data_IF_019420288545
#
_entry.id   IF_019420288545
#
_cell.length_a   1.000
_cell.length_b   1.000
_cell.length_c   1.000
_cell.angle_alpha   90.00
_cell.angle_beta   90.00
_cell.angle_gamma   90.00
#
_symmetry.space_group_name_H-M   'P 1'
#
loop_
_entity.id
_entity.type
_entity.pdbx_description
1 polymer ?
#
# COMPACT_ATOMS: atom_id res chain seq x y z
N UNK A 1 34.12 -17.16 21.12
CA UNK A 1 33.80 -16.09 21.16
C UNK A 1 32.43 -15.82 21.40
N UNK A 2 31.26 -15.77 22.47
CA UNK A 2 29.98 -15.89 22.45
C UNK A 2 29.84 -14.78 21.07
N UNK A 3 28.86 -14.97 20.39
CA UNK A 3 28.29 -13.95 19.56
C UNK A 3 27.15 -13.26 19.81
N UNK A 4 27.42 -12.00 20.71
CA UNK A 4 26.18 -11.69 20.99
C UNK A 4 25.25 -11.21 20.11
N UNK A 5 24.08 -11.67 20.16
CA UNK A 5 23.05 -11.09 18.76
C UNK A 5 23.37 -9.43 18.33
N UNK A 6 23.56 -9.39 17.20
CA UNK A 6 23.07 -8.12 16.67
C UNK A 6 22.03 -7.43 16.56
N UNK A 7 21.34 -6.31 17.23
CA UNK A 7 20.05 -5.70 17.11
C UNK A 7 20.57 -4.40 15.97
N UNK A 8 19.28 -4.62 14.80
CA UNK A 8 19.55 -3.58 13.97
C UNK A 8 18.63 -2.75 13.75
N UNK A 9 19.10 -1.46 14.04
CA UNK A 9 18.96 -0.19 14.04
C UNK A 9 18.54 0.66 12.43
N UNK A 10 17.03 0.32 12.09
CA UNK A 10 16.50 1.41 10.71
C UNK A 10 16.82 2.55 10.73
N UNK A 11 17.75 2.42 9.52
CA UNK A 11 17.73 4.43 9.16
C UNK A 11 17.60 4.60 7.88
N UNK A 12 16.98 6.13 7.23
CA UNK A 12 16.52 6.19 5.82
C UNK A 12 17.20 7.50 5.84
N UNK A 13 17.95 7.78 4.61
CA UNK A 13 18.41 8.43 4.07
C UNK A 13 17.28 9.17 2.83
N UNK A 14 16.15 10.17 3.25
CA UNK A 14 15.48 10.80 2.37
C UNK A 14 15.95 11.95 1.59
N UNK A 15 15.46 11.64 0.17
CA UNK A 15 16.15 12.58 -1.16
C UNK A 15 14.78 13.37 -1.62
N UNK A 16 14.73 14.44 -1.32
CA UNK A 16 13.95 15.52 -2.09
C UNK A 16 14.09 16.01 -3.04
N UNK A 17 13.42 16.19 -4.19
CA UNK A 17 13.87 16.26 -5.51
C UNK A 17 13.01 17.62 -5.85
N UNK A 18 13.29 18.78 -6.46
CA UNK A 18 12.56 19.23 -7.22
C UNK A 18 11.75 19.23 -7.62
N UNK A 19 10.47 20.12 -7.83
CA UNK A 19 9.20 19.95 -8.55
C UNK A 19 9.16 19.54 -10.04
N UNK A 20 8.86 18.40 -10.40
CA UNK A 20 8.79 17.80 -11.33
C UNK A 20 10.04 17.62 -12.37
N UNK A 21 11.36 17.35 -11.40
CA UNK A 21 12.64 16.38 -11.93
C UNK A 21 12.49 14.89 -10.44
N UNK A 22 12.14 14.19 -11.31
CA UNK A 22 12.05 12.61 -11.02
C UNK A 22 13.07 11.83 -11.50
N UNK A 23 13.80 11.38 -10.18
CA UNK A 23 14.79 11.22 -10.47
C UNK A 23 14.62 9.45 -11.76
N UNK A 24 15.14 9.31 -12.43
CA UNK A 24 14.69 8.26 -13.45
C UNK A 24 15.28 7.75 -13.32
N UNK A 25 16.44 7.12 -12.43
CA UNK A 25 17.24 6.30 -11.91
C UNK A 25 16.93 5.77 -10.40
N UNK A 26 16.61 4.08 -9.98
CA UNK A 26 15.97 3.95 -9.00
C UNK A 26 17.27 3.20 -8.24
N UNK A 27 18.24 2.47 -9.13
CA UNK A 27 19.11 1.52 -8.18
C UNK A 27 20.56 2.00 -9.05
N UNK A 28 21.40 1.99 -8.05
CA UNK A 28 22.68 2.21 -8.01
C UNK A 28 23.52 0.78 -8.34
N UNK A 29 24.90 1.04 -9.00
CA UNK A 29 25.30 0.05 -9.43
C UNK A 29 26.29 -0.16 -7.47
N UNK A 30 27.13 -1.62 -7.66
CA UNK A 30 27.41 -2.13 -6.55
C UNK A 30 28.91 -0.74 -6.41
N UNK A 31 29.30 -0.43 -7.73
CA UNK A 31 30.84 0.60 -7.23
C UNK A 31 30.24 1.93 -6.21
N UNK A 32 28.73 2.23 -7.40
CA UNK A 32 28.52 3.38 -6.22
C UNK A 32 28.11 3.35 -5.17
N UNK A 33 27.34 2.48 -4.82
CA UNK A 33 26.27 2.22 -3.60
C UNK A 33 27.30 2.34 -2.63
N UNK A 34 28.57 1.28 -2.67
CA UNK A 34 29.74 1.71 -2.28
C UNK A 34 30.74 2.56 -1.91
N UNK A 35 30.85 3.52 -2.84
CA UNK A 35 31.09 4.82 -2.45
C UNK A 35 30.26 5.87 -2.21
N UNK A 36 28.57 5.87 -1.99
CA UNK A 36 27.82 6.71 -1.22
C UNK A 36 27.83 6.05 0.09
N UNK A 37 28.55 4.73 0.53
CA UNK A 37 27.79 4.25 1.79
C UNK A 37 29.17 4.86 2.89
N UNK A 38 30.40 4.89 1.71
CA UNK A 38 31.23 5.40 2.50
C UNK A 38 31.02 7.30 3.20
N UNK A 39 30.32 7.64 1.93
CA UNK A 39 29.57 9.16 1.98
C UNK A 39 28.85 9.31 3.55
N UNK A 40 28.23 7.86 3.61
CA UNK A 40 27.39 7.98 4.73
C UNK A 40 27.95 7.56 5.94
N UNK A 41 28.39 6.72 6.05
CA UNK A 41 29.32 6.55 6.64
C UNK A 41 30.20 7.91 7.93
N UNK A 42 30.49 8.80 6.93
CA UNK A 42 31.37 9.85 7.22
C UNK A 42 30.19 10.98 7.61
N UNK A 43 29.20 11.50 6.91
CA UNK A 43 27.98 11.92 7.54
C UNK A 43 27.52 11.43 8.85
N UNK A 44 27.65 10.14 9.12
CA UNK A 44 26.70 9.49 10.79
C UNK A 44 27.72 9.83 11.79
N UNK A 45 29.18 9.20 11.11
CA UNK A 45 29.83 9.71 12.39
C UNK A 45 30.14 11.23 12.64
N UNK A 46 29.93 12.28 12.31
CA UNK A 46 29.72 13.23 12.20
C UNK A 46 28.49 13.60 13.63
N UNK A 47 27.13 13.28 12.68
CA UNK A 47 25.87 12.73 13.43
C UNK A 47 25.83 12.78 15.01
N UNK A 48 26.29 11.05 14.55
CA UNK A 48 26.18 10.43 15.99
C UNK A 48 27.05 9.41 15.74
N UNK A 49 28.36 10.02 16.69
CA UNK A 49 29.50 9.57 16.34
C UNK A 49 29.72 7.78 16.86
N UNK A 50 28.89 6.92 17.62
CA UNK A 50 28.67 5.85 18.25
C UNK A 50 28.30 4.98 17.25
N UNK A 51 27.75 5.63 15.95
CA UNK A 51 27.31 4.33 14.71
C UNK A 51 28.52 4.21 14.00
N UNK A 52 29.76 4.51 14.64
CA UNK A 52 30.60 4.05 13.81
C UNK A 52 31.53 2.55 14.72
N UNK A 53 30.84 2.48 15.77
CA UNK A 53 31.19 0.96 16.60
C UNK A 53 29.78 0.23 16.41
N UNK A 54 28.84 0.22 15.31
CA UNK A 54 27.91 -0.77 14.36
C UNK A 54 28.58 -0.69 13.48
N UNK A 55 27.86 -1.83 12.79
CA UNK A 55 28.17 -2.60 11.21
C UNK A 55 27.00 -1.66 10.67
N UNK A 56 27.09 -0.56 9.44
CA UNK A 56 26.57 0.66 8.47
C UNK A 56 26.26 -1.25 7.15
N UNK A 57 25.02 -0.95 6.97
CA UNK A 57 24.55 -1.62 5.69
C UNK A 57 23.32 -0.54 4.83
N UNK A 58 23.66 -0.51 3.74
CA UNK A 58 23.37 0.07 2.42
C UNK A 58 22.13 -0.64 1.55
N UNK A 59 21.31 -0.34 1.27
CA UNK A 59 20.56 -0.64 -0.15
C UNK A 59 21.06 0.56 -0.97
N UNK A 60 22.01 -0.09 -2.33
CA UNK A 60 21.88 1.01 -3.28
C UNK A 60 20.34 1.02 -4.32
N UNK A 61 19.13 1.35 -3.28
CA UNK A 61 18.22 1.78 -4.44
C UNK A 61 17.33 2.15 -3.72
N UNK A 62 16.51 3.02 -4.59
CA UNK A 62 15.60 4.41 -3.76
C UNK A 62 14.56 3.99 -4.18
N UNK A 63 13.42 3.97 -3.07
CA UNK A 63 12.17 3.78 -2.74
C UNK A 63 10.95 5.14 -2.45
N UNK A 64 9.96 4.32 -2.59
CA UNK A 64 8.76 5.48 -2.02
C UNK A 64 8.77 4.57 -0.40
N UNK A 65 7.79 5.71 0.16
CA UNK A 65 7.79 5.32 1.41
C UNK A 65 6.30 4.02 1.65
N UNK A 66 5.71 4.08 0.84
CA UNK A 66 4.78 2.85 0.61
C UNK A 66 5.62 1.34 0.51
N UNK A 67 6.63 1.48 0.22
CA UNK A 67 7.64 0.14 -0.04
C UNK A 67 8.43 -0.15 0.75
N UNK A 68 8.41 1.20 1.60
CA UNK A 68 9.30 0.87 2.76
C UNK A 68 8.50 0.60 4.09
N UNK A 69 7.39 1.09 4.13
CA UNK A 69 6.47 0.90 4.91
C UNK A 69 5.42 0.06 4.45
N UNK A 70 6.26 -1.14 4.48
CA UNK A 70 4.97 -2.37 4.04
C UNK A 70 5.34 -3.45 5.15
N UNK A 71 3.93 -4.15 6.18
CA UNK A 71 4.02 -4.91 7.47
C UNK A 71 5.30 -5.67 7.00
N UNK A 72 5.69 -5.60 8.37
CA UNK A 72 7.13 -6.40 8.35
C UNK A 72 8.39 -6.13 7.82
N UNK A 73 8.61 -4.66 7.19
CA UNK A 73 9.45 -3.91 6.83
C UNK A 73 10.27 -5.36 5.92
N UNK A 74 10.22 -5.12 4.59
CA UNK A 74 10.44 -6.76 4.12
C UNK A 74 11.51 -6.03 3.77
N UNK A 75 11.82 -4.49 2.97
CA UNK A 75 13.05 -3.74 2.63
C UNK A 75 14.40 -4.26 3.69
N UNK A 76 14.20 -3.83 5.02
CA UNK A 76 14.86 -3.51 6.03
C UNK A 76 15.19 -4.92 6.40
N UNK A 77 14.27 -6.14 6.59
CA UNK A 77 14.24 -6.85 7.23
C UNK A 77 15.09 -7.72 6.37
N UNK A 78 15.28 -7.72 4.81
CA UNK A 78 16.20 -8.23 3.73
C UNK A 78 17.70 -8.07 3.75
N UNK A 79 17.92 -6.58 4.00
CA UNK A 79 19.03 -5.88 4.08
C UNK A 79 19.71 -6.50 5.63
N UNK A 80 19.18 -6.72 6.21
CA UNK A 80 19.70 -7.05 7.75
C UNK A 80 19.83 -8.09 7.75
N UNK A 81 19.38 -9.10 7.13
CA UNK A 81 19.57 -10.42 6.66
C UNK A 81 21.13 -10.63 5.73
N UNK A 82 20.79 -10.26 4.76
CA UNK A 82 22.26 -9.88 3.73
C UNK A 82 23.30 -9.33 4.57
N UNK A 83 22.97 -8.24 5.93
CA UNK A 83 24.50 -7.40 6.25
C UNK A 83 24.65 -8.07 7.10
N UNK A 84 23.96 -9.44 7.92
CA UNK A 84 24.30 -10.63 8.96
C UNK A 84 25.44 -11.59 8.49
N UNK A 85 25.27 -11.72 6.91
CA UNK A 85 25.84 -12.97 6.31
C UNK A 85 27.43 -12.41 5.86
N UNK A 86 28.08 -11.10 5.53
CA UNK A 86 28.84 -10.58 5.20
C UNK A 86 30.26 -11.54 6.94
N UNK A 87 30.76 -11.63 6.31
CA UNK A 87 31.93 -12.01 7.16
C UNK A 87 32.48 -10.98 7.63
N UNK A 88 32.83 -10.77 9.21
CA UNK A 88 33.73 -9.75 10.19
C UNK A 88 35.44 -10.22 9.78
N UNK A 89 35.78 -9.13 8.82
CA UNK A 89 36.85 -9.72 8.74
C UNK A 89 37.58 -9.30 7.26
N UNK A 90 36.35 -9.11 6.20
CA UNK A 90 36.58 -9.20 4.96
C UNK A 90 36.49 -7.27 4.60
N UNK A 91 35.72 -6.87 5.42
CA UNK A 91 35.22 -5.28 4.86
C UNK A 91 35.42 -4.84 6.06
N UNK A 92 35.49 -3.08 5.97
CA UNK A 92 35.21 -2.17 7.26
C UNK A 92 33.77 -1.69 7.50
N UNK A 93 33.95 -1.59 8.85
CA UNK A 93 32.08 -1.39 9.21
C UNK A 93 31.10 -0.82 8.13
N UNK A 94 31.18 -0.41 7.30
CA UNK A 94 30.58 -0.37 5.99
C UNK A 94 30.19 -1.31 5.03
N UNK A 95 28.84 -1.58 4.67
CA UNK A 95 28.75 -2.60 4.08
C UNK A 95 27.85 -2.03 3.01
N UNK A 96 27.81 -2.23 1.21
CA UNK A 96 26.88 -1.98 0.53
C UNK A 96 26.33 -2.88 -0.18
N UNK A 97 24.55 -2.78 -0.74
CA UNK A 97 24.70 -3.87 -1.58
C UNK A 97 24.07 -3.14 -3.36
N UNK A 98 24.53 -3.10 -4.11
CA UNK A 98 24.06 -2.55 -5.57
C UNK A 98 23.83 -3.70 -6.31
N UNK A 99 23.10 -3.09 -7.73
CA UNK A 99 23.21 -4.07 -8.95
C UNK A 99 23.86 -4.81 -9.54
N UNK A 100 23.88 -5.99 -10.01
CA UNK A 100 24.76 -6.63 -10.71
C UNK A 100 23.97 -6.89 -11.66
N UNK A 101 24.35 -6.50 -13.17
CA UNK A 101 23.81 -6.89 -14.44
C UNK A 101 22.21 -6.35 -14.23
N UNK A 102 22.28 -5.22 -13.59
CA UNK A 102 20.69 -4.06 -13.43
C UNK A 102 19.88 -5.15 -12.38
N UNK A 103 20.03 -5.73 -11.60
CA UNK A 103 19.80 -5.97 -10.87
C UNK A 103 19.96 -6.85 -9.60
N UNK A 104 19.03 -5.92 -8.28
CA UNK A 104 19.33 -6.36 -6.93
C UNK A 104 19.38 -7.42 -6.06
N UNK A 105 20.72 -7.76 -5.11
CA UNK A 105 20.63 -9.01 -4.57
C UNK A 105 19.44 -10.18 -4.44
N UNK A 106 18.39 -9.21 -3.90
CA UNK A 106 17.04 -10.15 -3.48
C UNK A 106 15.64 -8.77 -3.91
N UNK A 107 14.80 -9.61 -4.17
CA UNK A 107 13.50 -9.03 -5.45
C UNK A 107 12.96 -8.30 -3.89
N UNK A 108 13.28 -8.18 -2.48
CA UNK A 108 12.46 -7.15 -2.04
C UNK A 108 13.21 -5.61 -1.67
N UNK A 109 14.70 -6.00 -1.85
CA UNK A 109 15.51 -4.63 -2.68
C UNK A 109 15.48 -4.26 -3.81
N UNK A 110 14.37 -4.89 -4.52
CA UNK A 110 13.92 -3.86 -5.74
C UNK A 110 13.23 -3.13 -5.68
N UNK A 111 12.96 -1.64 -6.25
CA UNK A 111 12.25 -1.05 -5.94
C UNK A 111 11.33 -1.23 -7.51
N UNK A 112 9.73 -0.92 -6.82
CA UNK A 112 8.95 -1.17 -8.01
C UNK A 112 8.68 0.08 -8.83
N UNK A 113 8.42 -0.01 -10.14
CA UNK A 113 8.60 0.94 -11.05
C UNK A 113 7.15 1.73 -10.75
N UNK A 114 5.90 1.41 -9.80
CA UNK A 114 5.09 1.78 -10.00
C UNK A 114 5.04 2.85 -9.44
N UNK A 115 6.24 3.21 -8.35
CA UNK A 115 6.42 3.96 -7.67
C UNK A 115 7.50 5.02 -7.03
N UNK A 116 8.06 4.78 -8.66
CA UNK A 116 9.04 5.71 -9.12
C UNK A 116 9.01 7.16 -9.01
N UNK A 117 7.83 7.68 -9.49
CA UNK A 117 7.78 9.04 -9.55
C UNK A 117 7.67 10.13 -8.56
N UNK A 118 7.82 9.59 -7.34
CA UNK A 118 7.16 10.13 -6.22
C UNK A 118 8.61 11.18 -5.80
N UNK A 119 7.99 12.72 -5.26
CA UNK A 119 9.02 13.86 -5.35
C UNK A 119 10.44 13.78 -3.86
N UNK A 120 9.52 12.65 -3.13
CA UNK A 120 10.71 11.98 -1.71
C UNK A 120 11.56 10.72 -2.63
N UNK A 121 12.38 10.03 -2.40
CA UNK A 121 12.82 9.20 -2.61
C UNK A 121 13.72 8.50 -1.28
N UNK A 122 13.84 7.37 -0.79
CA UNK A 122 14.18 7.03 0.01
C UNK A 122 15.11 5.43 0.33
N UNK A 123 16.31 5.88 0.82
CA UNK A 123 17.34 5.15 0.91
C UNK A 123 17.21 4.31 1.74
N UNK A 124 17.27 3.23 1.52
CA UNK A 124 17.12 2.30 3.51
C UNK A 124 18.41 1.90 3.53
N UNK A 125 18.71 2.33 4.95
CA UNK A 125 20.33 2.07 5.57
C UNK A 125 19.86 0.98 7.30
N UNK A 126 20.37 0.24 7.14
CA UNK A 126 20.65 -0.46 8.28
C UNK A 126 22.01 -0.57 9.43
N UNK A 127 21.97 0.11 10.74
CA UNK A 127 23.07 -0.12 12.18
C UNK A 127 22.67 -1.30 12.58
N UNK A 128 23.85 -2.27 12.55
CA UNK A 128 24.17 -3.81 13.06
C UNK A 128 24.67 -3.46 14.64
N UNK A 129 24.14 -3.52 15.47
CA UNK A 129 25.47 -3.04 16.71
C UNK A 129 24.68 -4.30 17.80
N UNK A 130 25.71 -4.97 18.74
CA UNK A 130 25.74 -5.45 19.84
C UNK A 130 24.35 -4.96 20.92
N UNK A 131 23.59 -5.68 21.55
CA UNK A 131 22.37 -5.44 22.45
C UNK A 131 23.17 -3.91 23.30
N UNK A 132 24.29 -4.15 23.86
CA UNK A 132 24.55 -2.85 25.01
C UNK A 132 24.63 -1.57 24.20
N UNK A 133 25.35 -2.00 22.79
CA UNK A 133 25.20 -0.40 21.99
C UNK A 133 24.27 -0.22 21.38
N UNK A 134 23.47 -0.86 20.95
CA UNK A 134 22.25 -1.13 20.10
C UNK A 134 20.73 0.29 20.85
N UNK A 135 20.37 0.41 22.67
CA UNK A 135 19.86 0.65 23.08
C UNK A 135 20.56 2.18 23.24
N UNK A 136 21.56 2.34 23.47
CA UNK A 136 22.31 3.81 23.64
C UNK A 136 22.20 4.60 22.13
N UNK A 137 22.34 3.52 21.13
CA UNK A 137 22.45 3.79 19.92
C UNK A 137 20.89 4.79 19.56
N UNK A 138 20.21 4.03 19.58
CA UNK A 138 18.82 3.82 19.36
C UNK A 138 18.21 5.16 19.22
N UNK A 139 18.74 5.48 20.82
CA UNK A 139 17.82 7.00 21.76
C UNK A 139 18.72 7.87 20.79
N UNK A 140 20.15 7.99 20.58
CA UNK A 140 20.81 8.90 19.79
C UNK A 140 20.16 9.23 18.43
N UNK A 141 19.52 7.99 18.02
CA UNK A 141 19.41 8.25 16.25
C UNK A 141 18.20 9.07 16.73
N UNK A 142 17.46 8.70 17.32
CA UNK A 142 16.33 9.39 17.20
C UNK A 142 16.11 10.86 18.26
N UNK A 143 17.06 11.10 18.92
CA UNK A 143 17.46 12.86 19.15
C UNK A 143 17.72 13.49 18.29
N UNK A 144 19.38 12.84 17.68
CA UNK A 144 20.12 13.60 17.01
C UNK A 144 19.54 14.15 15.54
N UNK A 145 18.92 12.89 14.90
CA UNK A 145 18.20 12.89 13.43
C UNK A 145 17.16 13.87 12.88
N UNK A 146 15.91 13.80 14.33
CA UNK A 146 14.90 14.71 14.19
C UNK A 146 14.97 16.08 13.57
N UNK A 147 16.36 17.06 14.47
CA UNK A 147 16.93 18.19 14.02
C UNK A 147 18.09 18.44 13.14
N UNK A 148 18.80 17.43 13.05
CA UNK A 148 20.34 17.64 12.87
C UNK A 148 20.82 16.35 11.50
N UNK A 149 19.36 16.07 11.38
CA UNK A 149 19.83 14.42 10.12
C UNK A 149 19.95 15.30 8.80
N UNK A 150 20.72 16.61 8.79
CA UNK A 150 20.85 16.99 7.38
C UNK A 150 22.65 15.97 6.76
N UNK A 151 22.23 15.73 5.48
CA UNK A 151 23.43 15.25 5.41
C UNK A 151 24.41 16.44 4.43
N UNK A 152 25.72 15.74 4.44
CA UNK A 152 26.88 16.40 4.45
C UNK A 152 26.87 16.71 2.62
N UNK A 153 27.66 17.85 2.55
CA UNK A 153 27.76 18.74 1.64
C UNK A 153 28.25 17.50 -0.02
N UNK A 154 28.76 16.60 0.79
CA UNK A 154 29.92 15.87 -0.25
C UNK A 154 28.32 14.88 -0.70
N UNK A 155 27.87 14.05 0.07
CA UNK A 155 26.82 13.53 -0.02
C UNK A 155 26.12 14.12 -0.66
N UNK A 156 25.44 14.85 -0.76
CA UNK A 156 24.66 15.58 -1.52
C UNK A 156 25.00 15.86 -3.02
N UNK A 157 26.10 16.42 -2.65
CA UNK A 157 26.79 16.62 -4.50
C UNK A 157 27.07 15.48 -5.08
N UNK A 158 27.38 14.32 -4.41
CA UNK A 158 27.61 13.00 -4.93
C UNK A 158 25.82 12.73 -5.56
N UNK A 159 24.59 12.80 -4.67
CA UNK A 159 23.74 12.37 -5.11
C UNK A 159 22.93 12.89 -6.54
N UNK A 160 23.36 14.61 -6.35
CA UNK A 160 22.86 15.33 -7.57
C UNK A 160 23.75 14.87 -8.75
N UNK A 161 24.90 14.20 -8.93
CA UNK A 161 26.11 14.35 -10.00
C UNK A 161 25.05 13.07 -10.36
N UNK A 162 24.56 11.71 -9.64
CA UNK A 162 24.55 10.61 -9.50
C UNK A 162 23.49 10.28 -10.13
N UNK A 163 22.23 11.16 -9.87
CA UNK A 163 20.95 11.06 -9.97
C UNK A 163 20.96 12.04 -11.09
N UNK A 164 21.37 13.05 -11.41
CA UNK A 164 21.43 13.90 -12.39
C UNK A 164 20.13 14.80 -12.15
N UNK A 165 19.72 14.98 -11.04
CA UNK A 165 18.27 15.86 -10.50
C UNK A 165 18.74 16.75 -9.36
N UNK A 166 18.68 17.97 -9.19
CA UNK A 166 18.75 19.18 -8.49
C UNK A 166 18.15 18.51 -7.41
N UNK A 167 18.09 18.56 -5.89
CA UNK A 167 17.86 18.42 -4.61
C UNK A 167 17.49 19.43 -3.78
N UNK A 168 16.48 19.18 -3.71
CA UNK A 168 15.97 20.53 -2.46
C UNK A 168 16.06 19.73 -0.88
N UNK A 169 16.01 18.88 -0.68
CA UNK A 169 16.25 18.39 0.85
C UNK A 169 17.10 17.21 0.74
N UNK A 170 17.99 16.81 1.56
CA UNK A 170 19.21 15.61 2.02
C UNK A 170 18.83 15.38 3.22
N UNK A 171 18.41 14.30 3.93
CA UNK A 171 18.19 13.88 5.08
C UNK A 171 18.34 12.71 6.12
N UNK A 172 18.80 12.23 6.81
CA UNK A 172 18.44 11.33 7.40
C UNK A 172 17.90 11.24 8.29
N UNK A 173 16.82 10.01 8.90
CA UNK A 173 15.77 9.56 9.70
C UNK A 173 15.51 8.44 10.15
N UNK A 174 14.69 8.67 11.45
CA UNK A 174 14.99 7.54 11.74
C UNK A 174 13.72 6.41 10.89
N UNK A 175 13.60 5.03 11.50
CA UNK A 175 11.87 4.65 11.18
C UNK A 175 11.00 5.57 11.60
N UNK A 176 11.13 5.85 12.68
CA UNK A 176 10.04 6.03 13.42
C UNK A 176 10.06 7.45 12.91
N UNK A 177 10.79 8.60 12.30
CA UNK A 177 10.64 9.46 11.89
C UNK A 177 9.92 9.10 10.94
N UNK A 178 10.39 8.44 9.31
CA UNK A 178 9.52 8.01 8.69
C UNK A 178 7.95 7.56 8.66
N UNK A 179 8.09 6.72 9.81
CA UNK A 179 6.20 6.75 9.77
C UNK A 179 5.64 7.85 10.62
N UNK A 180 6.08 8.84 11.30
CA UNK A 180 5.46 10.48 11.88
C UNK A 180 5.66 11.31 10.77
N UNK A 181 6.38 11.09 9.62
CA UNK A 181 5.94 11.58 8.40
C UNK A 181 4.98 11.49 7.98
N UNK A 182 4.76 10.30 7.30
CA UNK A 182 3.56 9.56 6.79
C UNK A 182 2.52 10.06 7.12
N UNK A 183 2.87 9.50 8.17
CA UNK A 183 0.92 9.96 9.07
C UNK A 183 0.81 11.32 8.92
N UNK A 184 1.15 11.83 9.19
CA UNK A 184 1.23 13.41 8.47
C UNK A 184 0.77 13.54 7.14
N UNK A 185 1.32 12.91 6.50
CA UNK A 185 1.47 13.38 4.75
C UNK A 185 -0.51 12.78 4.86
N UNK A 186 -0.72 11.28 4.75
CA UNK A 186 -1.94 10.93 5.22
C UNK A 186 -3.11 11.39 5.69
N UNK A 187 -2.84 12.39 6.96
CA UNK A 187 -3.81 13.02 7.65
C UNK A 187 -4.02 14.13 6.58
N UNK A 188 -3.32 15.19 6.23
CA UNK A 188 -3.83 15.54 5.24
C UNK A 188 -4.31 15.66 4.00
N UNK A 189 -4.57 14.42 3.75
CA UNK A 189 -5.34 13.79 2.35
C UNK A 189 -6.20 13.20 3.13
N UNK A 190 -7.16 13.36 4.21
CA UNK A 190 -8.04 12.65 4.49
C UNK A 190 -7.86 10.94 4.77
N UNK A 191 -6.74 10.12 4.81
CA UNK A 191 -6.43 9.21 5.13
C UNK A 191 -6.09 8.83 6.63
N UNK A 192 -6.19 9.39 7.43
CA UNK A 192 -6.28 9.26 9.02
C UNK A 192 -7.00 8.14 9.24
N UNK A 193 -8.08 7.57 8.91
CA UNK A 193 -8.35 6.15 9.64
C UNK A 193 -7.88 4.75 9.04
N UNK A 194 -7.15 5.15 7.76
CA UNK A 194 -6.49 3.91 7.25
C UNK A 194 -5.15 4.16 7.75
N UNK A 195 -4.92 5.47 7.93
CA UNK A 195 -3.18 5.00 8.81
C UNK A 195 -3.66 4.32 10.26
N UNK A 196 -4.28 4.56 11.24
CA UNK A 196 -4.49 3.62 12.17
C UNK A 196 -4.70 2.37 11.70
N UNK A 197 -5.57 1.94 11.00
CA UNK A 197 -4.93 0.61 10.38
C UNK A 197 -3.73 -0.18 10.06
N UNK A 198 -3.28 0.81 9.29
CA UNK A 198 -1.43 0.58 8.88
C UNK A 198 -1.09 0.27 9.72
N UNK A 199 -0.74 1.27 10.97
CA UNK A 199 0.05 1.49 12.32
C UNK A 199 -0.35 0.08 12.33
N UNK A 200 -1.03 0.15 13.18
CA UNK A 200 -1.80 -1.51 13.52
C UNK A 200 -0.91 -2.68 12.85
N UNK A 201 -0.79 -3.04 11.54
CA UNK A 201 -0.58 -3.78 10.85
C UNK A 201 1.49 -3.39 11.20
N UNK A 202 2.04 -2.43 10.44
CA UNK A 202 3.10 -1.76 11.07
C UNK A 202 4.02 -2.78 12.16
N UNK A 203 3.33 -1.90 13.53
CA UNK A 203 4.18 -2.02 14.21
C UNK A 203 3.75 -2.81 15.83
N UNK A 204 2.11 -3.21 15.41
CA UNK A 204 1.44 -3.89 16.28
C UNK A 204 0.66 -5.18 15.73
N UNK A 205 1.10 -5.97 14.51
CA UNK A 205 0.27 -6.31 13.91
C UNK A 205 -0.07 -7.36 14.26
N UNK A 206 -0.16 -8.38 15.56
CA UNK A 206 -0.77 -9.04 16.44
C UNK A 206 -2.33 -8.54 17.45
N UNK A 207 -2.30 -7.10 17.12
CA UNK A 207 -3.48 -6.91 17.92
C UNK A 207 -4.76 -6.39 16.65
N UNK A 208 -5.63 -6.10 16.85
CA UNK A 208 -7.26 -5.98 15.54
C UNK A 208 -7.17 -4.33 16.41
N UNK A 209 -8.03 -3.67 14.99
CA UNK A 209 -7.90 -2.01 15.02
C UNK A 209 -9.18 -2.31 14.54
N UNK A 210 -10.17 -1.20 14.91
CA UNK A 210 -11.75 -0.50 14.16
C UNK A 210 -11.48 0.40 13.99
N UNK A 211 -12.33 1.23 12.78
CA UNK A 211 -12.08 2.32 12.29
C UNK A 211 -13.79 2.69 11.46
N UNK A 212 -13.87 3.48 11.49
CA UNK A 212 -15.12 4.53 10.25
C UNK A 212 -14.13 5.41 9.03
N UNK A 213 -14.35 5.06 8.24
CA UNK A 213 -13.86 6.11 6.52
C UNK A 213 -14.42 7.30 6.85
N UNK A 214 -13.98 8.49 6.43
CA UNK A 214 -14.87 9.83 6.61
C UNK A 214 -15.84 9.99 6.38
N UNK A 215 -16.70 8.42 5.32
CA UNK A 215 -18.56 8.36 4.93
C UNK A 215 -18.71 7.71 5.64
N UNK A 216 -18.06 7.19 7.01
CA UNK A 216 -18.81 6.09 7.93
C UNK A 216 -18.45 4.78 7.45
N UNK A 217 -17.76 4.74 6.03
CA UNK A 217 -17.62 3.03 6.07
C UNK A 217 -16.85 2.54 6.92
N UNK A 218 -17.44 1.35 7.48
CA UNK A 218 -17.08 0.24 8.81
C UNK A 218 -15.42 -0.49 7.98
N UNK A 219 -14.17 -0.39 8.93
CA UNK A 219 -13.45 -1.07 8.54
C UNK A 219 -12.58 -1.66 9.88
N UNK A 220 -11.81 -3.19 9.74
CA UNK A 220 -10.89 -3.26 10.75
C UNK A 220 -9.74 -4.47 10.27
N UNK A 221 -9.02 -3.84 11.23
CA UNK A 221 -7.66 -4.76 10.74
C UNK A 221 -8.13 -6.04 11.66
N UNK A 222 -7.39 -7.38 10.89
CA UNK A 222 -7.22 -8.35 11.68
C UNK A 222 -6.65 -9.53 10.83
N UNK A 223 -5.80 -10.06 11.71
CA UNK A 223 -5.32 -12.05 11.04
C UNK A 223 -4.29 -11.49 9.76
N UNK A 224 -3.68 -9.64 9.76
CA UNK A 224 -2.91 -9.20 8.69
C UNK A 224 -3.87 -8.99 7.10
N UNK A 225 -4.85 -8.73 7.45
CA UNK A 225 -5.91 -7.95 6.55
C UNK A 225 -6.57 -6.89 7.14
N UNK A 226 -7.02 -6.04 6.41
CA UNK A 226 -7.91 -5.12 5.90
C UNK A 226 -9.40 -5.61 5.65
N UNK A 227 -10.35 -5.64 6.63
CA UNK A 227 -11.48 -6.33 6.38
C UNK A 227 -12.96 -4.52 5.90
N UNK A 228 -13.53 -4.55 5.41
CA UNK A 228 -14.35 -3.48 5.04
C UNK A 228 -15.91 -4.04 5.03
N UNK A 229 -16.90 -3.36 5.68
CA UNK A 229 -18.06 -3.57 5.17
C UNK A 229 -19.23 -3.69 3.60
N UNK A 230 -19.62 -4.62 3.70
CA UNK A 230 -19.75 -5.11 2.38
C UNK A 230 -20.92 -3.41 2.05
N UNK A 231 -20.64 -2.98 0.78
CA UNK A 231 -21.04 -1.60 -0.22
C UNK A 231 -22.82 -1.75 -0.15
N UNK A 232 -23.24 -3.17 -0.53
CA UNK A 232 -24.66 -3.22 -0.75
C UNK A 232 -25.24 -3.03 1.16
N UNK A 233 -24.44 -3.77 1.58
CA UNK A 233 -25.20 -3.72 3.58
C UNK A 233 -25.23 -2.52 3.90
N UNK A 234 -24.54 -1.60 3.51
CA UNK A 234 -23.58 -0.01 4.04
C UNK A 234 -25.01 0.56 3.25
N UNK A 235 -25.26 0.19 2.07
CA UNK A 235 -26.26 0.88 1.55
C UNK A 235 -28.07 0.64 1.78
N UNK A 236 -27.85 -0.32 2.46
CA UNK A 236 -28.98 -1.03 3.01
C UNK A 236 -29.52 -0.45 4.64
N UNK A 237 -28.43 -0.20 5.05
CA UNK A 237 -28.37 0.48 6.79
C UNK A 237 -28.53 2.28 6.14
N UNK A 238 -28.21 2.91 4.99
CA UNK A 238 -27.69 4.12 5.01
C UNK A 238 -29.40 4.57 5.01
N UNK A 239 -29.58 6.21 5.58
CA UNK A 239 -30.50 6.95 5.64
C UNK A 239 -29.94 7.86 4.85
N UNK A 240 -29.57 8.29 3.49
CA UNK A 240 -29.39 9.43 2.98
C UNK A 240 -30.29 9.74 2.51
N UNK A 241 -30.92 10.92 1.86
CA UNK A 241 -31.82 11.02 0.91
C UNK A 241 -31.62 11.05 -0.22
N UNK A 242 -30.57 10.72 -1.01
CA UNK A 242 -30.06 10.53 -1.77
C UNK A 242 -28.97 9.25 -1.82
N UNK A 243 -29.36 8.22 -1.50
CA UNK A 243 -28.63 6.87 -1.38
C UNK A 243 -27.82 6.78 -2.66
N UNK A 244 -28.13 6.70 -3.71
CA UNK A 244 -27.39 6.65 -5.06
C UNK A 244 -26.24 7.41 -5.14
N UNK A 245 -25.77 8.69 -4.34
CA UNK A 245 -24.99 9.68 -5.04
C UNK A 245 -24.09 9.29 -3.30
N UNK A 246 -24.56 9.18 -1.87
CA UNK A 246 -23.64 8.47 -0.88
C UNK A 246 -22.83 7.06 -1.32
N UNK A 247 -23.60 6.00 -2.12
CA UNK A 247 -23.08 4.69 -2.39
C UNK A 247 -22.39 5.46 -3.42
N UNK A 248 -22.30 5.75 -4.53
CA UNK A 248 -21.43 6.15 -5.28
C UNK A 248 -19.90 7.08 -5.10
N UNK A 249 -20.27 7.67 -3.44
CA UNK A 249 -18.98 8.29 -2.75
C UNK A 249 -18.65 7.56 -1.70
N UNK A 250 -18.73 6.67 -1.15
CA UNK A 250 -18.26 5.07 -1.17
C UNK A 250 -17.45 4.40 -1.39
N UNK A 251 -18.29 4.22 -2.89
CA UNK A 251 -17.19 3.33 -3.69
C UNK A 251 -15.81 3.95 -4.09
N UNK A 252 -16.27 5.31 -4.24
CA UNK A 252 -14.83 6.20 -4.22
C UNK A 252 -14.05 5.97 -3.40
N UNK A 253 -14.15 6.34 -2.47
CA UNK A 253 -13.62 5.89 -1.29
C UNK A 253 -12.81 4.86 -0.99
N UNK A 254 -13.46 4.12 -1.14
CA UNK A 254 -12.94 2.85 -1.22
C UNK A 254 -11.68 2.14 -2.62
N UNK A 255 -12.14 2.79 -3.85
CA UNK A 255 -11.02 2.70 -4.34
C UNK A 255 -9.77 3.58 -4.19
N UNK A 256 -9.60 4.44 -2.93
CA UNK A 256 -8.53 5.23 -3.01
C UNK A 256 -7.61 4.35 -1.59
N UNK A 257 -8.90 3.76 -1.00
CA UNK A 257 -8.53 2.80 0.20
C UNK A 257 -7.62 1.46 -0.28
N UNK A 258 -8.28 0.92 -1.26
CA UNK A 258 -7.97 -0.29 -1.87
C UNK A 258 -6.29 0.10 -2.73
N UNK A 259 -5.94 1.07 -3.36
CA UNK A 259 -4.75 1.50 -3.87
C UNK A 259 -3.77 1.60 -3.13
N UNK A 260 -4.15 2.27 -2.10
CA UNK A 260 -2.86 2.71 -0.86
C UNK A 260 -2.70 1.27 -0.13
N UNK A 261 -3.54 0.46 0.28
CA UNK A 261 -3.62 -0.74 0.70
C UNK A 261 -2.70 -1.68 0.25
N UNK A 262 -3.06 -1.72 -1.34
CA UNK A 262 -1.99 -2.48 -2.65
C UNK A 262 -0.63 -1.90 -2.82
N UNK A 263 -0.67 -0.82 -2.21
CA UNK A 263 0.94 0.11 -2.18
C UNK A 263 1.84 -0.99 -0.68
N UNK A 264 1.03 -0.70 0.22
CA UNK A 264 1.56 -1.53 1.35
C UNK A 264 1.77 -2.60 1.72
N UNK A 265 1.49 -3.55 0.19
CA UNK A 265 1.21 -4.90 0.35
C UNK A 265 0.01 -5.53 1.68
N UNK A 266 -0.98 -4.39 1.97
CA UNK A 266 -1.84 -4.98 2.85
C UNK A 266 -3.23 -5.50 2.01
N UNK A 267 -3.73 -6.68 2.48
CA UNK A 267 -4.68 -7.10 1.82
C UNK A 267 -6.28 -6.57 2.16
N UNK A 268 -7.39 -6.35 1.05
CA UNK A 268 -8.69 -6.01 1.65
C UNK A 268 -9.10 -7.14 1.65
N UNK A 269 -9.89 -6.73 2.42
CA UNK A 269 -11.09 -8.39 1.91
C UNK A 269 -12.73 -7.45 2.35
N UNK A 270 -13.57 -8.58 2.25
CA UNK A 270 -15.33 -7.99 2.40
C UNK A 270 -15.23 -8.20 3.73
N UNK A 271 -15.80 -7.87 4.93
CA UNK A 271 -16.47 -8.38 6.21
C UNK A 271 -17.00 -9.68 5.64
N UNK A 272 -17.48 -10.38 7.07
CA UNK A 272 -18.80 -11.36 7.13
C UNK A 272 -19.76 -10.86 6.83
N UNK A 273 -20.14 -10.90 5.85
CA UNK A 273 -21.80 -10.37 5.47
C UNK A 273 -22.89 -11.30 5.26
N UNK A 274 -24.33 -11.10 5.40
CA UNK A 274 -25.06 -11.83 4.63
C UNK A 274 -25.52 -12.29 3.51
N UNK A 275 -24.35 -13.12 3.22
CA UNK A 275 -24.24 -13.38 1.38
C UNK A 275 -23.65 -14.73 1.73
N UNK A 276 -24.18 -15.64 0.48
CA UNK A 276 -23.61 -16.92 0.08
C UNK A 276 -21.80 -17.13 0.30
N UNK A 277 -21.28 -16.24 -0.38
CA UNK A 277 -20.14 -16.01 -0.31
C UNK A 277 -19.60 -14.35 -0.72
N UNK A 278 -18.40 -14.18 -0.01
CA UNK A 278 -17.57 -13.23 -0.07
C UNK A 278 -16.18 -12.64 -0.62
N UNK A 279 -15.89 -12.24 -1.94
CA UNK A 279 -14.66 -12.62 -2.09
C UNK A 279 -13.69 -11.63 -2.21
N UNK A 280 -12.47 -11.19 -2.24
CA UNK A 280 -11.68 -10.17 -2.86
C UNK A 280 -11.09 -11.04 -3.98
N UNK A 281 -10.33 -10.12 -4.84
CA UNK A 281 -9.70 -11.04 -5.88
C UNK A 281 -8.73 -9.17 -6.30
N UNK A 282 -8.05 -9.72 -7.46
CA UNK A 282 -7.07 -8.63 -7.55
C UNK A 282 -7.79 -7.76 -8.76
N UNK A 283 -8.15 -6.51 -7.95
CA UNK A 283 -8.66 -5.32 -8.50
C UNK A 283 -10.03 -5.18 -8.14
N UNK A 284 -11.08 -6.24 -7.70
CA UNK A 284 -12.25 -5.63 -7.19
C UNK A 284 -13.05 -6.91 -5.88
N UNK A 285 -13.96 -6.33 -5.78
CA UNK A 285 -14.88 -7.66 -4.52
C UNK A 285 -16.01 -8.19 -5.17
N UNK A 286 -16.50 -9.04 -5.15
CA UNK A 286 -17.56 -9.83 -5.39
C UNK A 286 -18.17 -10.46 -4.11
N UNK A 287 -19.59 -10.07 -3.95
CA UNK A 287 -20.50 -10.73 -3.09
C UNK A 287 -22.05 -11.56 -4.00
N UNK A 288 -22.08 -12.45 -3.36
CA UNK A 288 -22.70 -13.59 -4.11
C UNK A 288 -24.18 -13.86 -2.91
N UNK A 289 -25.05 -13.56 -3.14
CA UNK A 289 -26.49 -13.81 -2.59
C UNK A 289 -27.81 -15.00 -2.73
N UNK A 290 -27.01 -15.65 -3.76
CA UNK A 290 -27.60 -16.70 -4.53
C UNK A 290 -27.19 -17.14 -5.45
N UNK A 291 -27.85 -18.22 -6.07
CA UNK A 291 -27.99 -19.21 -7.60
C UNK A 291 -28.46 -18.95 -8.22
N UNK A 292 -28.30 -18.94 -9.47
CA UNK A 292 -29.82 -19.03 -10.99
C UNK A 292 -30.31 -20.03 -10.79
N UNK A 293 -31.46 -19.84 -10.47
CA UNK A 293 -32.74 -20.90 -10.30
C UNK A 293 -33.41 -20.67 -11.97
N UNK A 294 -33.43 -22.35 -12.21
CA UNK A 294 -33.54 -22.79 -14.07
C UNK A 294 -34.76 -22.73 -14.19
N UNK A 295 -35.52 -22.31 -13.44
CA UNK A 295 -37.26 -21.77 -13.55
C UNK A 295 -37.12 -20.98 -14.43
N UNK A 296 -36.48 -19.61 -14.31
CA UNK A 296 -36.33 -18.74 -15.21
C UNK A 296 -35.89 -18.05 -16.06
N UNK A 297 -35.81 -17.28 -16.58
CA UNK A 297 -34.80 -16.23 -17.93
C UNK A 297 -33.43 -16.48 -17.05
N UNK A 298 -31.96 -16.65 -17.68
CA UNK A 298 -30.67 -16.35 -17.43
C UNK A 298 -30.50 -15.23 -17.09
N UNK A 299 -30.08 -15.22 -16.13
CA UNK A 299 -29.26 -14.10 -15.36
C UNK A 299 -28.79 -12.96 -16.32
N UNK A 300 -28.56 -11.87 -15.91
CA UNK A 300 -28.28 -10.70 -16.76
C UNK A 300 -27.31 -9.21 -15.74
N UNK A 301 -26.32 -9.40 -16.23
CA UNK A 301 -25.21 -8.28 -15.88
C UNK A 301 -25.86 -6.77 -16.08
N UNK A 302 -25.74 -5.80 -15.15
CA UNK A 302 -26.32 -4.77 -14.89
C UNK A 302 -24.92 -3.97 -14.67
N UNK A 303 -24.53 -2.65 -15.01
CA UNK A 303 -23.42 -1.74 -14.72
C UNK A 303 -24.15 -0.30 -13.95
N UNK A 304 -23.75 -0.08 -12.83
CA UNK A 304 -24.39 0.79 -12.08
C UNK A 304 -23.11 1.94 -12.66
N UNK A 305 -23.90 2.94 -12.99
CA UNK A 305 -22.55 3.95 -13.28
C UNK A 305 -22.90 5.33 -12.70
N UNK A 306 -21.68 6.12 -12.06
CA UNK A 306 -22.02 7.38 -11.44
C UNK A 306 -21.01 8.51 -12.02
N UNK A 307 -21.46 9.60 -12.15
CA UNK A 307 -21.26 10.60 -13.08
C UNK A 307 -19.78 10.82 -12.33
N UNK A 308 -18.39 11.03 -13.35
CA UNK A 308 -17.14 11.13 -12.92
C UNK A 308 -16.48 9.79 -12.64
N UNK A 309 -17.16 9.03 -12.08
CA UNK A 309 -16.99 7.89 -11.51
C UNK A 309 -16.65 6.35 -12.66
N UNK A 310 -17.57 6.28 -13.62
CA UNK A 310 -17.69 5.26 -14.42
C UNK A 310 -18.42 3.94 -13.58
N UNK A 311 -18.54 2.92 -13.80
CA UNK A 311 -18.81 1.72 -13.42
C UNK A 311 -18.69 1.06 -12.06
N UNK A 312 -19.73 1.74 -11.27
CA UNK A 312 -19.50 1.60 -9.41
C UNK A 312 -19.73 0.55 -8.99
N UNK A 313 -20.58 -0.32 -9.58
CA UNK A 313 -20.69 -1.90 -9.54
C UNK A 313 -21.56 -2.64 -10.59
N UNK A 314 -21.50 -3.96 -10.43
CA UNK A 314 -22.07 -4.96 -10.95
C UNK A 314 -22.98 -5.62 -10.36
N UNK A 315 -24.24 -5.79 -11.22
CA UNK A 315 -25.03 -6.38 -10.94
C UNK A 315 -25.41 -7.33 -11.51
N UNK A 316 -25.21 -9.16 -11.05
CA UNK A 316 -26.46 -10.05 -11.48
C UNK A 316 -27.35 -9.99 -10.80
N UNK A 317 -28.39 -10.01 -11.71
CA UNK A 317 -30.01 -10.19 -11.66
C UNK A 317 -30.33 -11.40 -12.34
N UNK A 318 -31.39 -11.60 -11.99
CA UNK A 318 -32.45 -13.05 -12.81
C UNK A 318 -33.56 -11.95 -12.74
N UNK A 319 -34.99 -12.02 -13.73
CA UNK A 319 -35.94 -12.15 -13.28
C UNK A 319 -36.97 -13.61 -12.90
N UNK A 320 -37.38 -12.82 -11.83
CA UNK A 320 -38.20 -13.97 -10.66
C UNK A 320 -39.61 -13.78 -10.85
N UNK A 321 -40.07 -14.49 -10.12
CA UNK A 321 -42.14 -14.42 -10.10
C UNK A 321 -42.67 -12.85 -10.19
N UNK A 322 -43.42 -12.42 -10.85
CA UNK A 322 -44.09 -11.22 -11.41
C UNK A 322 -43.07 -9.94 -12.27
N UNK A 323 -41.91 -10.68 -12.65
CA UNK A 323 -41.05 -10.20 -13.77
C UNK A 323 -40.19 -8.57 -12.45
N UNK A 324 -39.96 -9.59 -11.41
CA UNK A 324 -39.54 -8.98 -10.41
C UNK A 324 -37.80 -9.41 -10.24
N UNK A 325 -36.62 -8.18 -10.37
CA UNK A 325 -35.34 -8.70 -10.54
C UNK A 325 -35.09 -9.28 -8.70
N UNK A 326 -34.34 -10.54 -8.91
CA UNK A 326 -34.26 -10.90 -7.78
C UNK A 326 -32.42 -10.67 -7.51
N UNK A 327 -31.80 -10.35 -7.28
CA UNK A 327 -29.92 -10.12 -6.97
C UNK A 327 -30.17 -11.15 -6.82
N UNK A 328 -28.65 -11.60 -8.14
CA UNK A 328 -27.60 -12.65 -7.20
C UNK A 328 -26.61 -12.46 -6.90
N UNK A 329 -25.89 -11.24 -7.19
CA UNK A 329 -24.71 -11.25 -6.87
C UNK A 329 -24.47 -9.63 -7.05
N UNK A 330 -23.55 -8.74 -6.41
CA UNK A 330 -23.10 -7.65 -6.77
C UNK A 330 -20.89 -7.64 -7.31
N UNK A 331 -20.40 -6.48 -7.67
CA UNK A 331 -19.27 -6.85 -8.03
C UNK A 331 -18.98 -5.08 -8.00
N UNK A 332 -17.95 -4.94 -7.25
CA UNK A 332 -17.27 -3.57 -7.26
C UNK A 332 -16.33 -3.54 -7.85
N UNK A 333 -15.51 -3.06 -8.96
CA UNK A 333 -14.40 -2.37 -9.59
C UNK A 333 -13.65 -1.69 -8.42
N UNK A 334 -12.31 -2.08 -7.97
CA UNK A 334 -11.94 -1.29 -7.12
C UNK A 334 -10.38 -0.42 -8.06
N UNK A 335 -10.20 -1.26 -9.18
CA UNK A 335 -9.03 -0.44 -10.44
C UNK A 335 -10.02 -0.32 -11.44
N UNK A 336 -9.00 0.43 -11.64
CA UNK A 336 -9.83 0.47 -13.69
C UNK A 336 -9.86 -0.49 -14.78
N UNK A 337 -8.46 -1.25 -14.25
CA UNK A 337 -8.27 -3.16 -15.21
C UNK A 337 -9.44 -3.50 -14.51
N UNK A 338 -9.80 -3.82 -13.66
CA UNK A 338 -10.50 -4.67 -13.19
C UNK A 338 -11.86 -5.09 -13.51
N UNK A 339 -12.53 -4.08 -14.18
CA UNK A 339 -13.99 -4.22 -14.44
C UNK A 339 -14.03 -5.97 -15.71
N UNK A 340 -12.78 -5.65 -16.63
CA UNK A 340 -13.36 -6.99 -17.56
C UNK A 340 -13.45 -8.15 -16.98
N UNK A 341 -12.32 -8.30 -15.81
CA UNK A 341 -11.71 -9.42 -15.03
C UNK A 341 -13.20 -9.69 -13.99
N UNK A 342 -13.80 -8.83 -13.46
CA UNK A 342 -14.99 -9.12 -12.95
C UNK A 342 -16.65 -9.64 -13.30
N UNK A 343 -16.12 -8.41 -14.81
CA UNK A 343 -17.30 -9.02 -15.16
C UNK A 343 -17.12 -10.59 -15.89
N UNK A 344 -16.08 -11.38 -16.09
CA UNK A 344 -16.07 -12.68 -16.68
C UNK A 344 -15.93 -13.63 -15.66
N UNK A 345 -15.91 -13.23 -14.17
CA UNK A 345 -16.00 -14.08 -13.04
C UNK A 345 -17.31 -14.17 -12.85
N UNK A 346 -18.29 -12.73 -12.93
CA UNK A 346 -19.43 -13.04 -12.90
C UNK A 346 -19.89 -14.59 -13.79
N UNK A 347 -19.89 -13.91 -14.81
CA UNK A 347 -20.59 -14.61 -16.46
C UNK A 347 -20.21 -16.36 -16.27
N UNK A 348 -19.06 -16.55 -16.04
CA UNK A 348 -18.44 -17.72 -15.41
C UNK A 348 -19.23 -18.33 -14.54
N UNK A 349 -19.71 -18.00 -13.23
CA UNK A 349 -19.80 -18.04 -12.06
C UNK A 349 -21.64 -18.59 -12.26
N UNK A 350 -22.55 -17.68 -13.00
CA UNK A 350 -23.55 -18.07 -13.33
C UNK A 350 -24.16 -18.88 -15.08
N UNK A 351 -22.92 -18.49 -15.38
CA UNK A 351 -22.83 -19.90 -17.04
C UNK A 351 -23.79 -19.15 -17.78
N UNK A 352 -23.51 -17.30 -17.95
CA UNK A 352 -23.94 -16.54 -19.11
C UNK A 352 -22.50 -16.23 -19.88
N UNK A 353 -23.12 -15.44 -21.21
CA UNK A 353 -22.63 -14.67 -21.83
C UNK A 353 -21.51 -13.41 -21.13
N UNK A 354 -20.71 -12.79 -20.72
CA UNK A 354 -20.12 -11.21 -20.12
C UNK A 354 -20.64 -9.99 -21.13
N UNK A 355 -21.75 -10.17 -21.39
CA UNK A 355 -22.64 -8.93 -22.03
C UNK A 355 -23.13 -8.12 -21.20
N UNK A 356 -22.44 -6.81 -20.55
CA UNK A 356 -22.54 -6.03 -19.77
C UNK A 356 -23.58 -4.64 -20.09
N UNK A 357 -24.19 -4.86 -19.57
CA UNK A 357 -25.71 -3.77 -19.60
C UNK A 357 -25.40 -2.13 -19.02
N UNK A 358 -25.22 -1.19 -19.64
CA UNK A 358 -24.60 0.01 -18.93
C UNK A 358 -26.56 0.64 -18.58
N UNK A 359 -26.53 0.96 -17.28
CA UNK A 359 -27.85 1.82 -16.98
C UNK A 359 -27.59 3.12 -17.26
N UNK A 360 -26.08 3.89 -17.71
CA UNK A 360 -25.95 5.00 -17.53
C UNK A 360 -26.61 6.12 -15.92
N UNK A 361 -26.54 4.91 -15.12
CA UNK A 361 -27.11 5.38 -13.53
C UNK A 361 -26.89 3.98 -12.28
N UNK A 362 -27.04 4.66 -11.66
CA UNK A 362 -27.34 3.75 -10.28
C UNK A 362 -28.67 3.24 -9.89
N UNK A 363 -28.78 2.18 -10.82
CA UNK A 363 -30.00 1.16 -10.55
C UNK A 363 -30.75 1.01 -8.77
N UNK A 364 -31.35 1.32 -7.90
CA UNK A 364 -31.86 0.87 -7.19
C UNK A 364 -33.36 0.12 -6.92
N UNK A 365 -33.50 -0.40 -6.27
CA UNK A 365 -35.31 -1.09 -5.72
C UNK A 365 -36.06 -0.28 -4.88
N UNK A 366 -37.39 -0.73 -5.02
CA UNK A 366 -38.20 -0.09 -3.53
C UNK A 366 -37.77 -0.07 -2.54
N UNK A 367 -37.14 -0.75 -1.64
CA UNK A 367 -36.57 -0.76 -0.70
C UNK A 367 -34.81 0.07 -0.74
N UNK A 368 -34.46 0.57 -1.48
CA UNK A 368 -33.25 1.28 -1.34
C UNK A 368 -32.33 0.74 -1.93
N UNK A 369 -31.92 -0.57 -1.92
CA UNK A 369 -30.80 -1.61 -2.11
C UNK A 369 -30.24 -1.31 -3.74
N UNK A 370 -29.26 -2.22 -4.08
CA UNK A 370 -28.80 -2.05 -5.42
C UNK A 370 -29.65 -3.39 -6.37
N UNK A 371 -30.21 -2.86 -7.31
CA UNK A 371 -31.20 -3.94 -8.27
C UNK A 371 -30.95 -3.80 -9.77
N UNK A 372 -31.57 -4.45 -10.26
CA UNK A 372 -31.50 -4.50 -11.95
C UNK A 372 -33.50 -3.84 -12.04
N UNK A 373 -32.92 -3.43 -13.96
CA UNK A 373 -34.53 -3.58 -14.04
C UNK A 373 -35.57 -4.40 -14.22
N UNK A 374 -36.91 -3.91 -13.58
CA UNK A 374 -38.11 -4.33 -13.89
C UNK A 374 -38.56 -4.95 -15.22
N UNK A 375 -37.98 -3.68 -15.54
CA UNK A 375 -38.60 -4.09 -17.48
C UNK A 375 -37.50 -4.57 -18.52
N UNK A 376 -37.84 -5.44 -19.39
CA UNK A 376 -36.62 -6.24 -20.70
C UNK A 376 -35.66 -4.98 -20.64
N UNK A 377 -34.48 -5.66 -20.90
CA UNK A 377 -33.43 -4.60 -21.76
C UNK A 377 -33.22 -5.17 -22.91
N UNK A 378 -33.32 -4.45 -24.43
CA UNK A 378 -33.67 -4.78 -25.47
C UNK A 378 -31.97 -4.55 -26.32
#
# INVERSE_FOLDING_TARGET
MDSSPLLALPVVLAIETGAGDAARRTTLSRDEAAELAGHIATDLQALVPAATEARLAVAGALFDAVELLRPGFPVWATLDELARRVPRGHLDNVVAFGTHEGRMPAQPLEPDAAYADGPMRLLPITLLAPEPLATTLAEQLELDLVGRGEAGQRTADWLIRTLGVPLEHVRYLSRNDLLALTCVQYEHVNLAPLWSLLETALLTPYREEATLSARGLPLRYAQGAVQVQSPAQWLAESHDADRAHAFAGIVFELRQYAALLEAHALPLRLAPADCVSAQARDGYLLETFGEADTAYEPPLLVAHEAPGLGVVAVTAAQRGDGGRARVLAHGYPLQPRALGALVSALAEQFGIAPDLHALGRIQLDADGRLGAPDTPLH
#
